data_IF_289893318486
#
_entry.id   IF_289893318486
#
_cell.length_a   1.000
_cell.length_b   1.000
_cell.length_c   1.000
_cell.angle_alpha   90.00
_cell.angle_beta   90.00
_cell.angle_gamma   90.00
#
_symmetry.space_group_name_H-M   'P 1'
#
loop_
_entity.id
_entity.type
_entity.pdbx_description
1 polymer ?
#
# COMPACT_ATOMS: atom_id res chain seq x y z
N UNK A 1 -18.37 1.84 8.69
CA UNK A 1 -16.98 1.41 8.00
C UNK A 1 -15.42 1.44 7.44
N UNK A 2 -15.19 1.34 8.36
CA UNK A 2 -13.40 1.42 8.48
C UNK A 2 -12.79 1.56 7.28
N UNK A 3 -12.10 2.61 6.16
CA UNK A 3 -11.99 1.95 4.94
C UNK A 3 -11.08 0.75 4.77
N UNK A 4 -11.24 0.06 4.44
CA UNK A 4 -10.25 -1.39 4.11
C UNK A 4 -8.74 -0.82 3.64
N UNK A 5 -8.40 0.44 3.60
CA UNK A 5 -7.80 0.75 2.54
C UNK A 5 -6.53 0.64 3.65
N UNK A 6 -6.48 0.35 5.03
CA UNK A 6 -5.08 -0.22 5.56
C UNK A 6 -4.78 -1.55 5.21
N UNK A 7 -5.90 -2.73 5.36
CA UNK A 7 -6.08 -3.84 4.85
C UNK A 7 -4.89 -4.32 3.63
N UNK A 8 -5.38 -3.44 2.43
CA UNK A 8 -4.67 -3.74 1.10
C UNK A 8 -3.36 -3.24 1.30
N UNK A 9 -3.55 -2.08 2.13
CA UNK A 9 -1.72 -0.90 1.51
C UNK A 9 -1.11 -1.60 2.66
N UNK A 10 -1.48 -2.74 4.05
CA UNK A 10 -0.53 -3.70 5.02
C UNK A 10 0.07 -4.73 4.14
N UNK A 11 -1.13 -5.53 2.78
CA UNK A 11 -0.79 -6.35 2.17
C UNK A 11 0.47 -5.82 1.09
N UNK A 12 0.67 -4.74 0.17
CA UNK A 12 1.72 -4.61 -0.31
C UNK A 12 2.81 -4.24 0.40
N UNK A 13 2.99 -4.22 1.83
CA UNK A 13 4.07 -3.71 2.67
C UNK A 13 4.75 -5.16 3.35
N UNK A 14 3.68 -5.96 3.34
CA UNK A 14 4.25 -7.62 4.07
C UNK A 14 4.94 -7.95 2.40
N UNK A 15 4.50 -7.91 1.32
CA UNK A 15 5.04 -8.32 0.20
C UNK A 15 6.21 -7.66 -0.08
N UNK A 16 6.62 -6.37 0.19
CA UNK A 16 7.28 -5.88 -0.24
C UNK A 16 7.18 -5.05 -1.70
N UNK A 17 6.54 -5.22 -2.67
CA UNK A 17 6.35 -4.58 -3.63
C UNK A 17 4.90 -4.09 -4.15
N UNK A 18 5.16 -3.10 -4.77
CA UNK A 18 3.65 -2.65 -5.10
C UNK A 18 2.67 -3.78 -5.74
N UNK A 19 1.59 -3.87 -5.33
CA UNK A 19 0.64 -4.91 -5.94
C UNK A 19 -0.88 -4.48 -6.63
N UNK A 20 -0.45 -2.91 -6.98
CA UNK A 20 -1.58 -2.07 -7.56
C UNK A 20 -2.81 -2.38 -7.17
N UNK A 21 -2.87 -3.09 -5.78
CA UNK A 21 -4.45 -3.25 -5.84
C UNK A 21 -5.65 -2.37 -5.82
N UNK A 22 -5.13 -0.80 -5.63
CA UNK A 22 -6.10 0.45 -6.16
C UNK A 22 -6.13 0.92 -7.21
N UNK A 23 -5.86 0.45 -7.97
CA UNK A 23 -5.48 1.62 -9.26
C UNK A 23 -4.82 2.75 -9.09
N UNK A 24 -5.33 3.83 -9.40
CA UNK A 24 -5.19 5.17 -9.10
C UNK A 24 -4.37 5.51 -7.82
N UNK A 25 -5.03 5.01 -6.80
CA UNK A 25 -4.44 5.37 -5.67
C UNK A 25 -3.09 4.44 -5.55
N UNK A 26 -1.88 3.71 -6.18
CA UNK A 26 -1.41 3.33 -5.79
C UNK A 26 -0.12 3.81 -7.11
N UNK A 27 -0.93 4.56 -8.01
CA UNK A 27 0.03 5.18 -8.74
C UNK A 27 0.99 6.87 -8.16
N UNK A 28 0.01 7.22 -7.01
CA UNK A 28 0.18 8.08 -6.76
C UNK A 28 1.24 8.01 -5.44
N UNK A 29 2.24 9.22 -5.81
CA UNK A 29 3.19 9.38 -4.49
C UNK A 29 3.04 8.83 -3.33
N UNK A 30 1.37 9.29 -2.90
CA UNK A 30 1.01 8.81 -1.76
C UNK A 30 0.83 7.43 -1.14
N UNK A 31 1.55 6.42 -2.15
CA UNK A 31 1.44 4.97 -1.72
C UNK A 31 2.66 4.80 -0.77
N UNK A 32 2.40 4.02 0.39
CA UNK A 32 3.15 3.72 1.89
C UNK A 32 4.32 3.20 1.22
N UNK A 33 4.17 2.54 0.37
CA UNK A 33 5.24 1.63 -0.28
C UNK A 33 6.64 2.33 -1.01
N UNK A 34 6.58 3.37 -1.43
CA UNK A 34 6.92 4.28 -2.03
C UNK A 34 7.57 5.68 -0.83
N UNK A 35 6.55 5.85 0.25
CA UNK A 35 7.00 6.67 0.79
C UNK A 35 7.61 6.26 2.41
N UNK A 36 7.62 4.84 2.73
CA UNK A 36 8.29 4.26 3.78
C UNK A 36 8.81 2.70 3.33
N UNK A 37 9.01 2.58 1.85
CA UNK A 37 9.45 1.46 1.45
C UNK A 37 8.74 -0.43 2.28
N UNK A 38 9.56 -1.27 2.13
CA UNK A 38 9.47 -2.57 2.97
C UNK A 38 9.57 -2.23 4.35
N UNK A 39 8.66 -1.33 5.02
CA UNK A 39 8.84 -1.39 6.52
C UNK A 39 7.76 -2.44 7.14
N UNK A 40 7.81 -3.66 7.56
CA UNK A 40 6.75 -4.35 8.16
C UNK A 40 5.91 -3.53 9.19
N UNK A 41 4.54 -3.58 9.39
CA UNK A 41 3.65 -3.08 10.47
C UNK A 41 3.91 -2.83 11.29
#
# INVERSE_FOLDING_TARGET
MARYRDAVCRLCRREGAKLFLKGDRCYKPACPIEKRGTQPP
#
